data_IF_533393342285
#
_entry.id   IF_533393342285
#
_cell.length_a   1.000
_cell.length_b   1.000
_cell.length_c   1.000
_cell.angle_alpha   90.00
_cell.angle_beta   90.00
_cell.angle_gamma   90.00
#
_symmetry.space_group_name_H-M   'P 1'
#
loop_
_entity.id
_entity.type
_entity.pdbx_description
1 polymer ?
#
# COMPACT_ATOMS: atom_id res chain seq x y z
N UNK A 1 -14.56 1.18 1.34
CA UNK A 1 -14.38 1.17 0.16
C UNK A 1 -14.46 0.21 -0.64
N UNK A 2 -14.48 -0.48 -1.58
CA UNK A 2 -13.99 -1.69 -2.45
C UNK A 2 -12.44 -1.64 -2.55
N UNK A 3 -12.18 -2.51 -1.92
CA UNK A 3 -10.44 -2.73 -2.12
C UNK A 3 -10.29 -2.68 -3.76
N UNK A 4 -9.31 -1.49 -3.62
CA UNK A 4 -8.60 -1.81 -4.90
C UNK A 4 -8.17 -3.03 -5.62
N UNK A 5 -9.13 -3.59 -6.15
CA UNK A 5 -8.52 -4.88 -7.64
C UNK A 5 -7.26 -4.91 -7.41
N UNK A 6 -6.27 -6.01 -7.05
CA UNK A 6 -4.66 -5.79 -7.69
C UNK A 6 -5.31 -5.96 -9.07
N UNK A 7 -4.49 -5.81 -9.85
CA UNK A 7 -4.23 -5.36 -11.30
C UNK A 7 -3.47 -6.88 -11.76
N UNK A 8 -3.88 -7.58 -13.09
CA UNK A 8 -3.75 -9.16 -13.39
C UNK A 8 -2.65 -9.34 -13.44
N UNK A 9 -1.81 -8.40 -13.35
CA UNK A 9 -0.37 -8.62 -13.12
C UNK A 9 0.71 -8.08 -12.02
N UNK A 10 0.08 -8.15 -10.97
CA UNK A 10 1.01 -7.54 -9.09
C UNK A 10 2.28 -7.38 -9.64
N UNK A 11 2.67 -6.49 -9.33
CA UNK A 11 4.16 -6.12 -9.17
C UNK A 11 5.09 -5.89 -8.14
N UNK A 12 5.46 -6.57 -7.16
CA UNK A 12 6.10 -6.26 -5.70
C UNK A 12 7.05 -4.98 -6.42
N UNK A 13 7.72 -4.79 -6.85
CA UNK A 13 8.12 -3.78 -7.45
C UNK A 13 7.37 -2.43 -7.89
N UNK A 14 6.72 -2.47 -8.65
CA UNK A 14 5.52 -1.14 -8.45
C UNK A 14 4.90 -0.76 -7.05
N UNK A 15 4.45 -2.15 -6.04
CA UNK A 15 4.42 -2.10 -4.68
C UNK A 15 5.25 -1.31 -3.68
N UNK A 16 6.05 -1.65 -3.78
CA UNK A 16 7.55 -0.74 -3.58
C UNK A 16 7.54 0.46 -3.51
N UNK A 17 7.13 0.45 -5.35
CA UNK A 17 7.26 2.37 -5.46
C UNK A 17 6.17 2.95 -5.16
N UNK A 18 4.97 2.54 -5.18
CA UNK A 18 3.84 3.10 -4.18
C UNK A 18 4.07 3.69 -2.86
N UNK A 19 4.78 2.35 -2.14
CA UNK A 19 5.10 2.79 -0.90
C UNK A 19 5.86 3.76 -0.11
N UNK A 20 7.17 4.04 -1.37
CA UNK A 20 8.25 5.20 -1.86
C UNK A 20 7.70 6.20 -1.63
N UNK A 21 7.00 6.59 -2.73
CA UNK A 21 5.66 7.50 -3.13
C UNK A 21 5.16 7.96 -2.03
N UNK A 22 4.26 7.57 -0.99
CA UNK A 22 3.47 7.94 -0.22
C UNK A 22 4.26 8.01 0.84
N UNK A 23 5.40 7.48 1.35
CA UNK A 23 6.36 7.83 2.53
C UNK A 23 6.72 9.92 2.13
N UNK A 24 7.44 9.71 0.51
CA UNK A 24 7.67 11.24 0.11
C UNK A 24 6.86 11.74 0.35
N UNK A 25 5.28 11.72 0.30
CA UNK A 25 4.37 12.56 -0.25
C UNK A 25 4.24 13.23 1.50
N UNK A 26 3.92 12.39 1.95
CA UNK A 26 4.00 12.51 3.88
C UNK A 26 5.25 13.21 3.85
N UNK A 27 6.44 13.39 3.82
CA UNK A 27 7.32 14.15 4.03
C UNK A 27 7.27 15.69 3.39
N UNK A 28 6.58 15.61 2.50
CA UNK A 28 6.67 17.15 1.74
C UNK A 28 5.35 17.54 1.88
N UNK A 29 4.60 16.93 3.24
CA UNK A 29 3.09 17.96 3.59
C UNK A 29 2.40 17.26 2.22
N UNK A 30 2.09 16.95 1.52
CA UNK A 30 1.35 16.35 0.32
C UNK A 30 -0.32 16.08 0.77
N UNK A 31 -1.09 16.87 0.57
CA UNK A 31 -2.98 17.30 1.03
C UNK A 31 -3.09 15.60 0.87
N UNK A 32 -2.86 15.46 -0.48
CA UNK A 32 -3.20 13.47 -1.30
C UNK A 32 -2.50 12.44 -0.65
N UNK A 33 -1.38 12.61 0.48
CA UNK A 33 -1.21 11.60 1.53
C UNK A 33 -1.74 11.80 2.62
N UNK A 34 -2.00 12.77 2.98
CA UNK A 34 -2.68 12.60 4.22
C UNK A 34 -4.35 12.55 4.31
N UNK A 35 -4.81 12.42 2.94
CA UNK A 35 -6.36 11.90 2.89
C UNK A 35 -5.68 10.70 2.88
N UNK A 36 -4.93 9.77 2.18
CA UNK A 36 -5.12 8.15 1.76
C UNK A 36 -4.93 7.63 3.18
N UNK A 37 -4.35 8.72 4.05
CA UNK A 37 -3.94 7.90 5.45
C UNK A 37 -5.20 7.90 5.97
N UNK A 38 -5.66 8.98 6.28
CA UNK A 38 -6.95 8.97 7.02
C UNK A 38 -8.46 8.14 6.59
N UNK A 39 -8.30 7.94 5.08
CA UNK A 39 -8.94 6.87 4.78
C UNK A 39 -8.84 5.59 4.94
N UNK A 40 -7.26 5.20 5.37
CA UNK A 40 -6.57 3.60 5.61
C UNK A 40 -6.46 3.34 7.20
N UNK A 41 -6.35 4.52 7.76
CA UNK A 41 -5.39 4.34 9.40
C UNK A 41 -6.77 4.70 9.65
N UNK A 42 -7.88 3.99 10.68
CA UNK A 42 -8.44 4.41 11.84
C UNK A 42 -8.24 5.15 12.48
N UNK A 43 -7.06 5.00 13.11
CA UNK A 43 -6.57 5.85 14.26
C UNK A 43 -6.06 7.68 13.74
N UNK A 44 -6.17 7.77 12.41
CA UNK A 44 -6.00 8.89 11.49
C UNK A 44 -7.31 9.82 11.32
N UNK A 45 -7.61 8.93 10.92
CA UNK A 45 -9.28 9.26 10.71
C UNK A 45 -9.68 10.70 11.09
N UNK A 46 -9.40 11.21 12.06
CA UNK A 46 -10.45 12.31 12.99
C UNK A 46 -8.81 13.13 13.25
N UNK A 47 -7.75 12.79 12.75
CA UNK A 47 -6.42 13.65 12.95
C UNK A 47 -6.79 14.86 11.39
N UNK A 48 -6.28 15.90 11.93
CA UNK A 48 -5.71 17.63 10.96
C UNK A 48 -4.37 17.08 10.37
N UNK A 49 -4.09 17.20 8.92
CA UNK A 49 -2.90 17.27 7.98
C UNK A 49 -1.75 17.04 8.95
N UNK A 50 -1.72 18.60 9.31
CA UNK A 50 -0.79 19.03 10.15
C UNK A 50 -0.40 17.92 11.42
N UNK A 51 -1.30 17.70 11.90
CA UNK A 51 -1.36 16.21 12.78
C UNK A 51 -0.52 14.70 12.44
N UNK A 52 -0.71 14.75 11.15
CA UNK A 52 -0.76 13.49 10.50
C UNK A 52 0.58 13.74 9.84
N UNK A 53 1.37 15.03 9.18
CA UNK A 53 2.34 15.04 9.07
C UNK A 53 3.69 15.15 9.66
N UNK A 54 2.97 15.83 10.93
CA UNK A 54 4.04 15.83 12.21
C UNK A 54 3.88 14.38 13.02
N UNK A 55 3.36 13.27 12.81
CA UNK A 55 3.07 11.99 12.79
C UNK A 55 4.45 11.26 12.58
N UNK A 56 5.29 10.51 13.16
CA UNK A 56 6.42 9.33 12.65
C UNK A 56 5.27 8.66 11.77
N UNK A 57 5.89 8.97 10.64
CA UNK A 57 6.02 7.95 9.46
C UNK A 57 7.06 6.92 8.87
N UNK A 58 6.76 5.96 8.85
CA UNK A 58 7.91 5.39 8.07
C UNK A 58 7.66 4.63 7.11
N UNK A 59 8.52 3.65 6.18
CA UNK A 59 8.02 2.66 4.85
C UNK A 59 7.70 2.10 5.55
N UNK A 60 7.35 0.72 6.36
CA UNK A 60 6.80 0.39 7.11
C UNK A 60 4.88 0.25 7.43
N UNK A 61 5.12 1.71 7.92
CA UNK A 61 3.57 2.51 7.91
C UNK A 61 3.19 2.25 6.29
N UNK A 62 3.79 2.91 5.21
CA UNK A 62 3.33 3.50 4.27
C UNK A 62 3.15 2.16 3.21
N UNK A 63 4.13 0.62 3.83
CA UNK A 63 3.82 -0.69 3.36
C UNK A 63 2.46 -1.22 4.11
N UNK A 64 2.22 -0.83 4.99
CA UNK A 64 0.85 -1.23 5.63
C UNK A 64 -0.49 -0.44 4.59
N UNK A 65 -0.28 1.18 4.58
CA UNK A 65 -1.26 1.21 4.08
C UNK A 65 -1.61 0.98 2.83
N UNK A 66 -0.46 0.50 2.04
CA UNK A 66 -0.43 -0.05 0.15
C UNK A 66 -1.11 -1.38 0.74
N UNK A 67 -0.66 -2.32 1.76
CA UNK A 67 -1.40 -3.74 1.79
C UNK A 67 -2.90 -3.69 2.07
N UNK A 68 -3.10 -3.10 3.58
CA UNK A 68 -4.33 -2.44 3.48
C UNK A 68 -5.87 -1.95 2.29
N UNK A 69 -4.59 -1.14 1.39
CA UNK A 69 -5.70 -1.01 0.51
C UNK A 69 -6.26 -1.80 -0.66
N UNK A 70 -5.02 -3.15 -0.97
CA UNK A 70 -5.16 -4.32 -1.40
C UNK A 70 -6.01 -4.89 -0.72
N UNK A 71 -6.63 -4.78 0.71
CA UNK A 71 -7.41 -5.59 1.14
C UNK A 71 -6.80 -7.09 2.43
N UNK A 72 -5.37 -5.93 2.17
CA UNK A 72 -4.47 -7.61 2.84
C UNK A 72 -3.88 -6.55 4.42
N UNK A 73 -3.80 -7.71 5.13
CA UNK A 73 -3.78 -6.89 6.75
C UNK A 73 -2.33 -6.70 7.11
N UNK A 74 -1.36 -7.37 5.82
CA UNK A 74 0.10 -7.21 6.76
C UNK A 74 0.86 -6.96 5.03
N UNK A 75 1.78 -6.35 4.80
CA UNK A 75 2.97 -6.44 3.80
C UNK A 75 3.17 -7.41 3.57
N UNK A 76 3.51 -8.57 4.36
CA UNK A 76 4.16 -10.23 3.85
C UNK A 76 2.62 -10.65 3.79
N UNK A 77 1.43 -10.55 3.73
CA UNK A 77 0.36 -11.35 2.89
C UNK A 77 0.01 -11.11 1.47
N UNK A 78 0.22 -9.67 1.77
CA UNK A 78 0.50 -8.97 0.25
C UNK A 78 1.17 -9.42 -0.77
N UNK A 79 2.12 -9.35 -0.72
CA UNK A 79 4.06 -10.02 -0.69
C UNK A 79 3.85 -11.49 -1.23
N UNK A 80 3.47 -12.06 -0.25
CA UNK A 80 2.74 -13.83 -0.58
C UNK A 80 1.78 -14.28 -1.47
N UNK A 81 0.82 -13.53 -1.96
CA UNK A 81 -0.29 -13.33 -2.43
C UNK A 81 0.44 -12.95 -4.00
N UNK A 82 1.75 -11.78 -4.27
CA UNK A 82 2.02 -11.64 -5.57
C UNK A 82 2.65 -12.60 -6.03
N UNK A 83 3.75 -13.18 -4.95
CA UNK A 83 4.75 -14.11 -5.60
C UNK A 83 4.10 -15.31 -6.07
N UNK A 84 2.95 -15.90 -5.16
CA UNK A 84 1.83 -16.78 -6.06
C UNK A 84 1.50 -16.54 -7.05
N UNK A 85 0.92 -15.54 -7.48
CA UNK A 85 0.38 -15.56 -8.74
C UNK A 85 1.54 -15.30 -9.37
N UNK A 86 3.01 -14.77 -9.57
CA UNK A 86 4.06 -14.98 -10.37
C UNK A 86 4.07 -16.57 -10.60
N UNK A 87 4.16 -17.01 -9.80
CA UNK A 87 4.76 -18.93 -9.98
C UNK A 87 3.44 -20.02 -11.16
N UNK A 88 2.18 -19.12 -10.52
CA UNK A 88 1.39 -19.98 -11.32
C UNK A 88 1.44 -19.39 -12.55
N UNK A 89 1.30 -18.27 -12.98
CA UNK A 89 1.59 -17.46 -14.66
C UNK A 89 2.70 -18.88 -15.07
N UNK A 90 3.69 -19.46 -14.84
CA UNK A 90 4.41 -20.00 -15.50
C UNK A 90 4.27 -21.54 -15.84
N UNK A 91 2.86 -22.44 -15.15
CA UNK A 91 2.84 -23.92 -15.02
C UNK A 91 1.87 -24.59 -16.37
N UNK A 92 1.43 -23.18 -17.40
CA UNK A 92 0.66 -23.70 -18.50
C UNK A 92 1.35 -23.66 -20.13
N UNK A 93 2.25 -23.72 -20.02
CA UNK A 93 2.67 -24.11 -21.78
C UNK A 93 3.37 -25.03 -22.11
N UNK A 94 2.58 -26.38 -22.10
CA UNK A 94 3.55 -27.59 -22.44
C UNK A 94 2.13 -28.72 -22.82
N UNK A 95 1.09 -28.80 -23.63
CA UNK A 95 1.10 -29.72 -24.34
C UNK A 95 0.69 -29.70 -26.13
#
# INVERSE_FOLDING_TARGET
MSPAALPPNPNLEQLKKQAKSLLKGHRSADPASAQRLRQTLSHLSEQTDDEIFQAKFSLRNAQLVIAREYGFERWVDLKRHVESRRATGTMYIFT
#
